data_IF_785481515387
#
_entry.id   IF_785481515387
#
_cell.length_a   1.000
_cell.length_b   1.000
_cell.length_c   1.000
_cell.angle_alpha   90.00
_cell.angle_beta   90.00
_cell.angle_gamma   90.00
#
_symmetry.space_group_name_H-M   'P 1'
#
loop_
_entity.id
_entity.type
_entity.pdbx_description
1 polymer ?
#
# COMPACT_ATOMS: atom_id res chain seq x y z
N UNK A 1 1.37 39.19 -14.02
CA UNK A 1 1.86 39.44 -12.81
C UNK A 1 2.35 38.03 -12.30
N UNK A 2 3.96 37.49 -12.06
CA UNK A 2 4.45 36.37 -11.66
C UNK A 2 4.50 36.40 -10.24
N UNK A 3 4.19 36.11 -8.75
CA UNK A 3 4.36 36.44 -7.67
C UNK A 3 5.50 35.34 -7.22
N UNK A 4 6.29 35.98 -7.24
CA UNK A 4 7.65 35.03 -6.51
C UNK A 4 7.22 35.15 -5.08
N UNK A 5 7.85 33.60 -4.86
CA UNK A 5 8.15 33.14 -3.46
C UNK A 5 8.86 33.59 -2.60
N UNK A 6 8.93 34.06 -1.22
CA UNK A 6 9.78 34.08 -0.12
C UNK A 6 11.51 33.71 -0.38
N UNK A 7 11.54 33.07 -1.48
CA UNK A 7 12.69 32.48 -1.86
C UNK A 7 13.43 32.41 -2.87
N UNK A 8 13.08 33.73 -3.72
CA UNK A 8 13.43 33.86 -5.03
C UNK A 8 12.93 33.47 -6.51
N UNK A 9 12.53 32.32 -6.29
CA UNK A 9 11.70 31.10 -6.75
C UNK A 9 10.95 31.49 -7.58
N UNK A 10 10.28 31.59 -9.23
CA UNK A 10 9.43 31.58 -9.94
C UNK A 10 8.48 30.10 -9.28
N UNK A 11 7.28 29.86 -8.84
CA UNK A 11 6.30 28.51 -9.09
C UNK A 11 6.22 27.74 -10.17
N UNK A 12 6.99 28.40 -11.43
CA UNK A 12 7.03 27.62 -12.52
C UNK A 12 8.63 26.96 -12.75
N UNK A 13 9.71 27.93 -12.06
CA UNK A 13 10.79 27.20 -11.65
C UNK A 13 10.81 25.92 -11.31
N UNK A 14 9.78 26.44 -9.79
CA UNK A 14 10.10 25.07 -8.77
C UNK A 14 9.25 23.67 -9.86
N UNK A 15 8.26 24.11 -10.52
CA UNK A 15 7.36 22.93 -11.08
C UNK A 15 8.40 22.52 -12.53
N UNK A 16 9.10 23.49 -12.93
CA UNK A 16 10.23 22.82 -13.68
C UNK A 16 11.74 22.00 -13.28
N UNK A 17 11.71 22.27 -11.72
CA UNK A 17 12.83 21.31 -11.72
C UNK A 17 12.40 19.90 -10.72
N UNK A 18 11.17 20.25 -10.31
CA UNK A 18 10.12 18.81 -10.44
C UNK A 18 9.96 17.96 -11.55
N UNK A 19 9.93 18.69 -12.74
CA UNK A 19 9.76 17.75 -13.84
C UNK A 19 10.48 17.16 -14.46
N UNK A 20 11.89 18.08 -14.16
CA UNK A 20 13.65 17.72 -14.37
C UNK A 20 14.15 16.73 -13.50
N UNK A 21 13.71 16.18 -12.48
CA UNK A 21 14.54 15.55 -11.40
C UNK A 21 13.49 14.32 -11.97
N UNK A 22 12.49 13.94 -12.40
CA UNK A 22 11.47 13.20 -13.02
C UNK A 22 11.92 12.53 -13.85
N UNK A 23 12.55 12.81 -15.22
CA UNK A 23 13.17 12.70 -16.36
C UNK A 23 14.53 12.43 -16.40
N UNK A 24 15.54 12.18 -15.30
CA UNK A 24 16.52 12.47 -15.11
C UNK A 24 17.22 11.19 -14.17
N UNK A 25 16.28 10.80 -13.09
CA UNK A 25 17.09 9.90 -12.24
C UNK A 25 17.12 8.61 -12.65
N UNK A 26 18.69 8.77 -13.51
CA UNK A 26 19.07 7.53 -13.42
C UNK A 26 19.28 7.18 -11.75
N UNK A 27 19.23 5.95 -11.03
CA UNK A 27 19.00 5.76 -9.59
C UNK A 27 20.69 5.93 -9.28
N UNK A 28 21.41 7.16 -8.77
CA UNK A 28 22.40 7.21 -8.15
C UNK A 28 22.18 7.35 -7.08
N UNK A 29 22.24 6.13 -6.45
CA UNK A 29 22.22 5.82 -5.21
C UNK A 29 22.96 7.12 -4.05
N UNK A 30 22.32 8.23 -3.92
CA UNK A 30 22.66 9.03 -3.14
C UNK A 30 22.26 8.89 -1.36
N UNK A 31 23.97 9.08 -0.98
CA UNK A 31 23.64 8.29 0.50
C UNK A 31 23.61 6.76 0.83
N UNK A 32 24.88 5.97 0.11
CA UNK A 32 24.86 4.80 0.91
C UNK A 32 24.62 4.56 2.13
N UNK A 33 23.29 4.99 2.95
CA UNK A 33 23.41 4.07 3.83
C UNK A 33 24.35 2.56 3.50
N UNK A 34 25.42 1.86 4.26
CA UNK A 34 25.88 0.76 3.82
C UNK A 34 24.66 -0.01 4.52
N UNK A 35 23.89 0.07 3.55
CA UNK A 35 22.42 -1.17 3.54
C UNK A 35 23.47 -2.21 3.81
N UNK A 36 23.64 -2.85 5.05
CA UNK A 36 24.33 -4.00 5.37
C UNK A 36 23.87 -4.86 4.31
N UNK A 37 24.85 -5.98 3.89
CA UNK A 37 24.60 -6.88 3.10
C UNK A 37 23.08 -7.77 4.17
N UNK A 38 22.15 -8.27 3.73
CA UNK A 38 20.96 -8.43 4.10
C UNK A 38 21.69 -10.14 4.78
N UNK A 39 21.76 -10.25 5.89
CA UNK A 39 22.23 -10.88 7.34
C UNK A 39 20.83 -11.77 6.77
N UNK A 40 20.96 -12.94 6.02
CA UNK A 40 19.89 -13.89 5.89
C UNK A 40 19.57 -14.30 7.65
N UNK A 41 20.96 -14.78 8.48
CA UNK A 41 20.66 -15.52 9.47
C UNK A 41 19.79 -14.69 10.22
N UNK A 42 18.89 -13.49 9.91
CA UNK A 42 18.31 -12.37 11.04
C UNK A 42 16.93 -12.76 10.85
N UNK A 43 16.54 -13.57 9.48
CA UNK A 43 15.09 -13.67 8.96
C UNK A 43 14.50 -14.96 9.93
N UNK A 44 13.49 -14.84 9.95
CA UNK A 44 12.84 -15.66 11.42
C UNK A 44 11.28 -15.69 10.38
N UNK A 45 11.14 -17.53 10.49
CA UNK A 45 9.64 -18.14 9.77
C UNK A 45 8.90 -18.09 10.93
N UNK A 46 7.78 -17.49 10.69
CA UNK A 46 6.56 -17.81 11.52
C UNK A 46 5.79 -17.97 11.02
N UNK A 47 4.74 -19.12 11.35
CA UNK A 47 3.73 -19.70 11.24
C UNK A 47 2.53 -18.66 11.72
N UNK A 48 1.92 -18.07 10.76
CA UNK A 48 0.35 -17.22 11.41
C UNK A 48 -0.87 -18.20 10.32
N UNK A 49 -1.60 -18.67 10.71
CA UNK A 49 -2.81 -18.89 10.23
C UNK A 49 -2.68 -20.22 9.70
N UNK A 50 -1.48 -21.33 9.39
CA UNK A 50 -1.15 -22.52 8.98
C UNK A 50 -0.08 -21.89 7.62
N UNK A 51 -0.03 -20.80 7.48
CA UNK A 51 1.44 -20.30 6.43
C UNK A 51 2.26 -19.60 7.43
N UNK A 52 3.20 -19.95 6.38
CA UNK A 52 4.93 -19.64 6.78
C UNK A 52 4.68 -18.20 5.94
N UNK A 53 5.51 -17.05 7.30
CA UNK A 53 5.61 -15.85 6.54
C UNK A 53 6.57 -15.43 7.30
N UNK A 54 7.69 -14.70 6.43
CA UNK A 54 9.11 -13.90 6.93
C UNK A 54 9.17 -12.70 7.57
N UNK A 55 9.62 -12.66 8.57
CA UNK A 55 10.32 -11.60 9.25
C UNK A 55 11.67 -11.58 9.85
N UNK A 56 12.07 -10.53 10.52
CA UNK A 56 13.55 -10.10 10.51
C UNK A 56 13.41 -10.32 12.03
N UNK A 57 14.22 -10.72 13.00
CA UNK A 57 14.49 -10.84 14.41
C UNK A 57 14.79 -9.15 15.01
N UNK A 58 14.21 -8.71 16.51
CA UNK A 58 14.21 -7.72 16.41
C UNK A 58 15.78 -7.51 16.89
N UNK A 59 15.78 -5.94 16.41
CA UNK A 59 16.83 -5.35 17.12
C UNK A 59 16.17 -4.14 17.22
N UNK A 60 16.46 -3.59 19.11
CA UNK A 60 15.98 -2.32 19.11
C UNK A 60 16.83 -1.39 19.14
N UNK A 61 18.19 -1.05 17.94
CA UNK A 61 18.55 -0.44 17.11
C UNK A 61 18.20 -0.15 15.65
N UNK A 62 17.04 -1.15 15.21
CA UNK A 62 16.23 -0.86 13.97
C UNK A 62 14.76 -0.39 13.82
N UNK A 63 14.63 0.13 13.22
CA UNK A 63 12.38 0.67 13.14
C UNK A 63 12.63 0.40 11.50
N UNK A 64 11.46 -0.74 11.13
CA UNK A 64 11.00 -0.81 9.99
C UNK A 64 10.01 0.29 9.28
N UNK A 65 9.64 0.63 7.95
CA UNK A 65 8.54 0.63 7.65
C UNK A 65 7.95 0.19 6.50
N UNK A 66 7.01 0.44 6.07
CA UNK A 66 6.04 -0.52 4.86
C UNK A 66 5.69 1.02 4.31
N UNK A 67 5.27 0.65 2.59
CA UNK A 67 4.73 1.72 2.44
C UNK A 67 3.38 0.60 1.71
N UNK A 68 2.10 1.02 1.92
CA UNK A 68 1.10 0.65 0.42
C UNK A 68 1.68 1.33 -1.11
N UNK A 69 1.46 1.15 -2.35
CA UNK A 69 1.59 1.02 -3.48
C UNK A 69 1.28 3.26 -4.02
N UNK A 70 0.87 3.62 -3.04
CA UNK A 70 0.12 4.93 -3.41
C UNK A 70 1.24 5.95 -2.86
N UNK A 71 1.07 7.01 -3.11
CA UNK A 71 1.26 8.48 -2.96
C UNK A 71 1.35 8.59 -2.13
N UNK A 72 2.18 8.75 -0.98
CA UNK A 72 1.75 8.76 0.67
C UNK A 72 2.88 9.80 0.96
N UNK A 73 2.61 10.57 2.56
CA UNK A 73 4.15 11.53 3.12
C UNK A 73 5.51 10.38 3.23
N UNK A 74 5.40 9.14 3.67
CA UNK A 74 6.37 8.72 3.92
C UNK A 74 7.29 7.97 2.11
N UNK A 75 7.10 8.24 1.04
CA UNK A 75 7.29 8.39 -0.27
C UNK A 75 8.05 9.65 -0.39
N UNK A 76 7.94 10.54 0.10
CA UNK A 76 8.03 11.82 0.18
C UNK A 76 9.58 11.83 1.16
N UNK A 77 9.20 11.04 2.28
CA UNK A 77 9.95 11.10 3.42
C UNK A 77 11.44 10.19 2.83
N UNK A 78 10.64 9.33 2.60
CA UNK A 78 11.88 8.06 1.62
C UNK A 78 12.94 8.81 0.55
N UNK A 79 12.55 9.89 -0.23
CA UNK A 79 13.42 10.76 -1.21
C UNK A 79 14.47 11.81 -0.03
N UNK A 80 13.61 12.31 0.61
CA UNK A 80 14.17 13.31 1.39
C UNK A 80 14.88 12.83 2.71
N UNK A 81 15.01 11.63 3.16
CA UNK A 81 15.71 11.08 4.57
C UNK A 81 15.46 11.87 6.10
N UNK A 82 14.34 12.39 6.13
CA UNK A 82 14.25 13.59 7.36
C UNK A 82 13.98 12.68 8.71
N UNK A 83 13.01 11.79 8.21
CA UNK A 83 12.61 10.71 9.51
C UNK A 83 14.11 9.97 9.67
N UNK A 84 14.67 9.24 8.70
CA UNK A 84 16.29 8.65 8.77
C UNK A 84 16.77 9.17 9.62
N UNK A 85 17.21 10.73 9.48
CA UNK A 85 17.99 11.75 10.06
C UNK A 85 17.94 11.47 11.40
N UNK A 86 16.26 11.85 11.62
CA UNK A 86 16.05 12.00 12.96
C UNK A 86 16.07 10.85 13.91
N UNK A 87 15.93 9.15 13.72
CA UNK A 87 16.31 8.42 14.02
C UNK A 87 17.54 7.54 14.17
N UNK A 88 18.61 8.36 13.19
CA UNK A 88 20.01 8.16 13.45
C UNK A 88 20.53 9.16 15.25
N UNK A 89 19.94 10.29 15.12
CA UNK A 89 20.55 11.34 16.33
C UNK A 89 20.51 10.46 17.51
N UNK A 90 19.58 9.00 17.56
CA UNK A 90 19.46 8.26 18.83
C UNK A 90 19.81 6.98 18.83
N UNK A 91 20.58 7.20 17.29
CA UNK A 91 21.39 5.47 17.00
C UNK A 91 20.49 4.34 16.50
N UNK A 92 19.41 4.79 16.08
CA UNK A 92 18.33 3.91 15.60
C UNK A 92 18.47 4.10 13.81
N UNK A 93 18.67 2.83 13.32
CA UNK A 93 18.45 2.56 11.86
C UNK A 93 17.45 2.46 11.66
N UNK A 94 16.36 3.35 10.73
CA UNK A 94 15.54 3.61 9.79
C UNK A 94 15.55 2.83 8.54
N UNK A 95 14.66 1.76 8.21
CA UNK A 95 14.70 0.99 7.15
C UNK A 95 13.33 0.56 6.23
N UNK A 96 13.74 0.72 5.26
CA UNK A 96 12.32 0.03 4.36
C UNK A 96 12.50 -1.67 4.42
N UNK A 97 11.37 -2.05 5.25
CA UNK A 97 11.39 -3.41 5.18
C UNK A 97 11.77 -4.53 4.13
N UNK A 98 10.71 -4.57 2.62
CA UNK A 98 11.22 -4.90 1.47
C UNK A 98 12.64 -4.59 0.79
N UNK A 99 13.38 -3.48 1.24
CA UNK A 99 14.83 -3.44 1.02
C UNK A 99 15.77 -5.20 0.95
N UNK A 100 14.93 -5.49 2.23
CA UNK A 100 15.53 -7.02 2.35
C UNK A 100 15.14 -8.39 1.75
N UNK A 101 15.70 -8.96 0.63
CA UNK A 101 15.43 -9.98 -0.33
C UNK A 101 15.05 -10.84 0.39
N UNK A 102 15.08 -11.53 2.18
CA UNK A 102 14.83 -12.20 2.51
C UNK A 102 13.18 -12.51 3.00
N UNK A 103 12.80 -11.27 2.88
CA UNK A 103 11.44 -10.45 3.72
C UNK A 103 10.01 -10.62 3.07
N UNK A 104 9.13 -11.11 2.93
CA UNK A 104 8.23 -11.22 2.36
C UNK A 104 6.99 -9.82 2.07
N UNK A 105 6.02 -9.71 1.94
CA UNK A 105 4.61 -9.02 2.11
C UNK A 105 3.88 -8.86 3.48
N UNK A 106 3.64 -10.04 4.22
CA UNK A 106 2.75 -10.38 5.14
C UNK A 106 2.78 -9.36 6.16
N UNK A 107 3.92 -8.76 6.87
CA UNK A 107 4.32 -8.23 8.01
C UNK A 107 3.76 -6.56 7.69
N UNK A 108 3.69 -6.11 6.35
CA UNK A 108 2.30 -5.11 5.69
C UNK A 108 0.75 -5.23 6.08
N UNK A 109 0.51 -6.49 6.23
CA UNK A 109 -0.79 -7.01 6.13
C UNK A 109 -1.83 -7.19 7.47
N UNK A 110 -0.75 -8.34 7.79
CA UNK A 110 -0.61 -9.12 9.44
C UNK A 110 -0.22 -8.45 10.63
N UNK A 111 1.11 -7.31 10.27
CA UNK A 111 1.62 -6.70 10.84
C UNK A 111 2.93 -7.51 12.29
N UNK A 112 3.07 -8.72 11.65
CA UNK A 112 3.81 -9.60 12.62
C UNK A 112 5.09 -9.27 12.51
N UNK A 113 5.81 -8.44 12.36
CA UNK A 113 7.20 -7.23 12.55
C UNK A 113 6.68 -6.48 13.63
N UNK A 114 7.77 -6.66 14.25
CA UNK A 114 7.52 -5.84 15.88
C UNK A 114 7.84 -4.16 15.79
N UNK A 115 9.05 -3.80 15.24
CA UNK A 115 9.56 -2.66 15.09
C UNK A 115 9.07 -2.26 13.59
N UNK A 116 7.83 -2.41 13.40
CA UNK A 116 7.10 -1.81 12.21
C UNK A 116 6.26 -0.59 11.88
N UNK A 117 6.46 0.32 11.22
CA UNK A 117 5.56 1.65 11.07
C UNK A 117 5.38 1.30 10.16
N UNK A 118 4.12 1.21 9.58
CA UNK A 118 3.38 0.56 8.25
C UNK A 118 2.46 1.94 7.47
N UNK A 119 2.20 2.35 6.89
CA UNK A 119 1.87 3.98 5.77
C UNK A 119 0.75 2.78 4.90
N UNK A 120 -0.51 3.45 5.12
CA UNK A 120 -0.87 2.33 4.27
C UNK A 120 -2.58 2.45 4.57
N UNK A 121 -3.12 1.99 3.82
CA UNK A 121 -5.06 1.88 4.15
C UNK A 121 -5.67 1.14 5.24
N UNK A 122 -6.61 1.27 6.15
CA UNK A 122 -6.78 1.34 7.11
C UNK A 122 -7.56 -0.16 6.82
N UNK A 123 -7.89 -0.97 6.40
CA UNK A 123 -8.19 -2.42 6.18
C UNK A 123 -7.13 -2.98 7.46
N UNK A 124 -6.27 -3.12 6.44
CA UNK A 124 -5.48 -4.15 7.26
C UNK A 124 -5.07 -3.98 9.04
N UNK A 125 -5.15 -2.42 9.18
CA UNK A 125 -4.61 -2.50 10.48
C UNK A 125 -5.61 -2.44 11.64
N UNK A 126 -7.30 -2.33 10.97
CA UNK A 126 -8.55 -2.26 11.73
C UNK A 126 -8.45 -4.14 11.73
N UNK A 127 -8.33 -5.07 10.88
CA UNK A 127 -7.91 -6.51 11.16
C UNK A 127 -7.29 -6.77 12.05
N UNK A 128 -6.14 -6.71 11.77
CA UNK A 128 -4.86 -6.89 12.42
C UNK A 128 -5.23 -6.56 14.15
N UNK A 129 -5.77 -5.62 14.10
CA UNK A 129 -6.34 -4.52 15.89
C UNK A 129 -7.50 -5.81 16.46
N UNK A 130 -8.21 -6.27 15.15
CA UNK A 130 -9.34 -7.26 16.02
C UNK A 130 -8.86 -8.77 15.99
N UNK A 131 -8.08 -9.28 15.37
CA UNK A 131 -8.24 -10.60 15.21
C UNK A 131 -6.52 -11.22 15.43
N UNK A 132 -5.68 -10.42 14.70
CA UNK A 132 -4.33 -10.91 15.33
C UNK A 132 -3.43 -10.29 16.96
N UNK A 133 -2.98 -9.10 16.45
CA UNK A 133 -2.65 -7.95 17.39
C UNK A 133 -3.21 -6.75 17.78
N UNK A 134 -2.16 -6.32 19.08
CA UNK A 134 -2.89 -4.45 19.24
C UNK A 134 -2.21 -3.78 18.35
N UNK A 135 -2.45 -3.23 17.39
CA UNK A 135 -1.59 -2.09 16.89
C UNK A 135 -2.54 -0.57 17.31
N UNK A 136 -1.25 0.67 16.72
CA UNK A 136 -1.99 2.12 17.14
C UNK A 136 -2.32 2.95 15.96
N UNK A 137 -2.90 3.34 15.48
CA UNK A 137 -3.29 4.58 14.31
C UNK A 137 -2.02 6.05 15.10
N UNK A 138 -1.55 6.16 14.25
CA UNK A 138 -0.14 7.45 14.90
C UNK A 138 -0.75 8.52 14.33
N UNK A 139 -1.33 8.57 13.09
CA UNK A 139 -1.95 9.68 12.27
C UNK A 139 -2.22 9.22 10.95
N UNK A 140 -2.76 10.13 10.03
CA UNK A 140 -3.61 10.08 8.69
C UNK A 140 -2.46 11.18 7.92
N UNK A 141 -2.00 9.81 6.79
CA UNK A 141 -0.99 10.98 5.66
C UNK A 141 -1.55 11.32 4.62
N UNK A 142 -2.82 10.98 4.25
CA UNK A 142 -3.71 11.27 3.16
C UNK A 142 -4.57 10.84 3.04
N UNK A 143 -5.87 11.99 2.16
CA UNK A 143 -7.48 11.33 2.07
C UNK A 143 -7.28 11.02 0.81
N UNK A 144 -7.14 9.54 0.56
CA UNK A 144 -7.29 9.40 -1.05
C UNK A 144 -8.63 9.87 -1.87
N UNK A 145 -8.82 10.48 -3.02
CA UNK A 145 -9.80 10.51 -3.13
C UNK A 145 -10.07 9.27 -3.75
N UNK A 146 -10.44 8.08 -3.95
CA UNK A 146 -10.16 7.11 -5.07
C UNK A 146 -12.05 6.84 -5.11
N UNK A 147 -12.09 7.24 -6.55
CA UNK A 147 -13.22 7.22 -7.50
C UNK A 147 -13.32 5.66 -7.39
N UNK A 148 -14.35 4.81 -7.18
CA UNK A 148 -14.54 3.62 -7.84
C UNK A 148 -15.56 3.79 -9.14
N UNK A 149 -15.25 2.96 -10.56
CA UNK A 149 -15.92 3.05 -11.57
C UNK A 149 -16.35 1.37 -11.40
N UNK A 150 -17.95 1.52 -11.81
CA UNK A 150 -17.96 -0.21 -12.83
C UNK A 150 -17.51 0.12 -14.11
N UNK A 151 -17.27 -0.93 -14.87
CA UNK A 151 -17.24 -0.98 -16.04
C UNK A 151 -18.03 -1.89 -16.81
N UNK A 152 -18.33 -1.87 -17.77
CA UNK A 152 -19.22 -2.25 -18.71
C UNK A 152 -19.17 -2.79 -20.77
N UNK A 153 -19.25 -3.75 -20.95
CA UNK A 153 -18.95 -4.11 -22.22
C UNK A 153 -19.38 -2.56 -23.24
N UNK A 154 -18.83 -1.87 -24.12
CA UNK A 154 -19.33 -0.84 -25.00
C UNK A 154 -20.53 -1.23 -25.65
N UNK A 155 -20.90 -2.67 -25.85
CA UNK A 155 -21.79 -3.39 -26.59
C UNK A 155 -22.80 -3.66 -25.55
N UNK A 156 -22.68 -4.09 -24.38
CA UNK A 156 -23.69 -4.25 -23.14
C UNK A 156 -24.66 -3.40 -23.15
N UNK A 157 -25.10 -2.52 -23.59
CA UNK A 157 -26.25 -1.11 -23.69
C UNK A 157 -26.62 -0.86 -22.64
N UNK A 158 -25.58 -0.97 -21.71
CA UNK A 158 -25.76 -0.18 -19.75
C UNK A 158 -25.12 1.02 -20.13
N UNK A 159 -26.01 2.09 -19.70
CA UNK A 159 -25.53 3.76 -19.62
C UNK A 159 -25.50 4.27 -18.41
N UNK A 160 -26.21 3.75 -17.88
CA UNK A 160 -27.29 3.88 -16.26
C UNK A 160 -27.00 3.43 -15.49
N UNK A 161 -27.35 3.28 -14.12
CA UNK A 161 -26.91 2.59 -12.60
C UNK A 161 -28.51 2.04 -12.99
N UNK A 162 -30.01 2.64 -13.66
CA UNK A 162 -30.82 1.69 -13.41
C UNK A 162 -30.56 0.14 -14.67
N UNK A 163 -30.25 0.18 -15.82
CA UNK A 163 -29.83 -0.52 -16.59
C UNK A 163 -29.12 -2.01 -15.66
N UNK A 164 -28.34 -1.40 -14.51
CA UNK A 164 -27.99 -2.84 -14.03
C UNK A 164 -28.80 -3.76 -13.00
N UNK A 165 -30.20 -3.02 -13.41
CA UNK A 165 -31.17 -4.21 -12.25
C UNK A 165 -31.05 -5.45 -13.05
N UNK A 166 -31.25 -6.38 -11.88
CA UNK A 166 -31.30 -7.88 -12.36
C UNK A 166 -29.71 -8.42 -12.69
N UNK A 167 -28.62 -7.44 -13.45
CA UNK A 167 -27.87 -7.77 -13.62
C UNK A 167 -26.79 -8.47 -13.37
N UNK A 168 -25.24 -9.17 -13.50
CA UNK A 168 -24.31 -9.72 -12.46
C UNK A 168 -23.37 -8.41 -12.40
N UNK A 169 -22.89 -8.11 -11.12
CA UNK A 169 -21.25 -7.81 -10.80
C UNK A 169 -20.62 -8.36 -10.55
N UNK A 170 -19.13 -8.24 -11.67
CA UNK A 170 -18.36 -9.50 -10.77
C UNK A 170 -17.60 -8.62 -9.66
N UNK A 171 -16.84 -9.28 -8.61
CA UNK A 171 -16.55 -8.87 -7.43
C UNK A 171 -15.11 -9.78 -7.12
N UNK A 172 -13.80 -9.27 -6.87
CA UNK A 172 -12.87 -10.07 -6.61
C UNK A 172 -12.73 -11.03 -5.70
N UNK A 173 -12.68 -12.52 -5.07
CA UNK A 173 -11.94 -13.11 -3.73
C UNK A 173 -11.01 -13.72 -4.15
N UNK A 174 -10.25 -13.16 -2.77
CA UNK A 174 -8.76 -13.56 -2.42
C UNK A 174 -8.84 -15.27 -2.18
N UNK A 175 -8.34 -16.02 -2.27
CA UNK A 175 -8.46 -17.39 -1.59
C UNK A 175 -7.05 -17.04 -0.95
N UNK A 176 -6.28 -16.70 -0.56
CA UNK A 176 -5.75 -16.15 0.64
C UNK A 176 -6.48 -15.52 1.77
N UNK A 177 -6.28 -16.46 3.03
CA UNK A 177 -6.65 -16.43 3.92
C UNK A 177 -6.13 -16.07 5.28
N UNK A 178 -4.80 -15.55 4.83
CA UNK A 178 -3.74 -15.05 5.86
C UNK A 178 -3.98 -13.48 6.32
N UNK A 179 -4.42 -12.85 5.55
CA UNK A 179 -4.91 -11.59 5.48
C UNK A 179 -6.09 -10.99 5.15
N UNK A 180 -6.55 -9.81 5.22
CA UNK A 180 -8.32 -9.95 4.83
C UNK A 180 -7.78 -9.32 3.37
N UNK A 181 -9.41 -9.40 2.41
CA UNK A 181 -9.53 -9.62 0.87
C UNK A 181 -9.93 -7.96 1.03
N UNK A 182 -9.20 -7.33 0.99
CA UNK A 182 -9.19 -5.73 0.87
C UNK A 182 -9.37 -5.57 -0.48
N UNK A 183 -9.17 -5.98 -1.37
CA UNK A 183 -9.44 -5.44 -3.10
C UNK A 183 -11.12 -5.99 -3.02
N UNK A 184 -11.95 -7.29 -2.53
CA UNK A 184 -12.91 -7.41 -1.90
C UNK A 184 -13.83 -6.34 -1.42
N UNK A 185 -13.41 -5.88 -0.15
CA UNK A 185 -13.86 -5.32 0.69
C UNK A 185 -13.91 -3.94 0.31
N UNK A 186 -13.13 -3.08 -0.13
CA UNK A 186 -12.97 -1.50 -1.15
C UNK A 186 -14.22 -2.01 -2.73
N UNK A 187 -14.24 -3.13 -3.23
CA UNK A 187 -14.96 -2.77 -4.37
C UNK A 187 -16.41 -3.14 -3.66
N UNK A 188 -16.76 -3.99 -2.64
CA UNK A 188 -18.20 -3.94 -2.38
C UNK A 188 -19.12 -2.57 -1.75
N UNK A 189 -18.20 -1.83 -1.08
CA UNK A 189 -18.02 -0.91 -0.24
C UNK A 189 -18.59 0.48 -1.33
N UNK A 190 -18.07 0.30 -2.54
CA UNK A 190 -18.23 0.79 -3.34
C UNK A 190 -19.26 1.02 -4.32
N UNK A 191 -19.60 -0.25 -4.78
CA UNK A 191 -20.51 -0.80 -5.25
C UNK A 191 -22.29 -0.54 -4.35
N UNK A 192 -21.63 -0.60 -3.10
CA UNK A 192 -23.24 -0.63 -2.47
C UNK A 192 -23.45 1.10 -2.12
N UNK A 193 -22.60 1.70 -2.09
CA UNK A 193 -22.52 3.51 -2.53
C UNK A 193 -23.13 3.90 -3.79
N UNK A 194 -22.87 3.04 -4.96
CA UNK A 194 -23.04 3.68 -5.84
C UNK A 194 -24.31 3.35 -6.25
N UNK A 195 -24.88 2.00 -5.78
CA UNK A 195 -26.53 1.61 -5.95
C UNK A 195 -27.48 2.61 -4.58
N UNK A 196 -26.70 2.97 -3.90
CA UNK A 196 -27.82 3.78 -2.40
C UNK A 196 -27.64 5.28 -3.36
N UNK A 197 -26.85 5.52 -3.95
CA UNK A 197 -26.75 7.12 -4.47
C UNK A 197 -27.82 7.21 -5.35
N UNK A 198 -28.23 5.95 -6.11
CA UNK A 198 -28.81 5.83 -7.54
C UNK A 198 -30.37 5.37 -7.04
N UNK A 199 -30.51 5.26 -5.79
CA UNK A 199 -31.72 4.62 -5.11
C UNK A 199 -31.81 2.83 -5.19
N UNK A 200 -30.51 2.67 -5.56
CA UNK A 200 -30.60 1.42 -5.88
C UNK A 200 -30.51 0.57 -4.63
N UNK A 201 -30.52 -0.69 -4.35
CA UNK A 201 -29.35 -1.87 -3.31
C UNK A 201 -29.31 -3.08 -3.59
N UNK A 202 -28.48 -4.12 -2.65
CA UNK A 202 -27.38 -5.12 -3.14
C UNK A 202 -28.88 -6.08 -3.56
N UNK A 203 -30.02 -5.79 -3.78
CA UNK A 203 -30.55 -6.87 -3.56
C UNK A 203 -31.29 -6.62 -5.41
N UNK A 204 -31.08 -5.50 -5.66
CA UNK A 204 -31.43 -5.55 -7.49
C UNK A 204 -30.06 -5.81 -8.49
N UNK A 205 -29.09 -6.23 -8.12
CA UNK A 205 -28.25 -6.99 -8.82
C UNK A 205 -27.79 -7.99 -7.88
N UNK A 206 -26.97 -8.88 -8.77
CA UNK A 206 -26.27 -10.69 -8.35
C UNK A 206 -24.99 -9.99 -8.66
N UNK A 207 -24.05 -10.20 -7.50
CA UNK A 207 -22.96 -10.53 -7.09
C UNK A 207 -22.35 -11.67 -7.49
N UNK A 208 -21.14 -11.38 -8.05
CA UNK A 208 -20.72 -12.80 -8.74
C UNK A 208 -18.81 -12.89 -8.47
N UNK A 209 -18.64 -13.93 -7.55
CA UNK A 209 -17.37 -14.02 -7.27
C UNK A 209 -16.26 -14.13 -8.61
N UNK A 210 -15.41 -13.84 -8.40
CA UNK A 210 -13.86 -14.20 -9.01
C UNK A 210 -12.93 -14.06 -8.23
N UNK A 211 -12.98 -15.61 -8.23
CA UNK A 211 -11.85 -16.27 -7.23
C UNK A 211 -10.11 -16.01 -8.20
N UNK A 212 -8.75 -15.99 -7.03
CA UNK A 212 -7.91 -15.57 -7.70
C UNK A 212 -6.93 -16.03 -6.58
N UNK A 213 -5.76 -16.15 -7.02
CA UNK A 213 -4.87 -17.06 -5.71
C UNK A 213 -4.27 -16.00 -4.86
N UNK A 214 -3.65 -14.91 -4.85
CA UNK A 214 -3.31 -13.99 -4.26
C UNK A 214 -2.22 -14.39 -3.44
N UNK A 215 -1.14 -14.54 -4.28
CA UNK A 215 -0.21 -15.48 -3.54
C UNK A 215 1.20 -14.91 -4.09
N UNK A 216 1.30 -13.63 -4.58
CA UNK A 216 2.54 -12.29 -4.38
C UNK A 216 3.16 -12.04 -3.58
N UNK A 217 2.37 -11.74 -2.63
CA UNK A 217 3.00 -11.88 -0.99
C UNK A 217 4.52 -12.87 -1.01
N UNK A 218 4.37 -14.03 -1.18
CA UNK A 218 5.11 -15.42 -1.11
C UNK A 218 6.48 -14.90 -1.58
N UNK A 219 6.26 -14.10 -2.69
CA UNK A 219 7.64 -14.42 -3.21
C UNK A 219 8.55 -12.63 -2.73
N UNK A 220 9.53 -13.16 -1.99
CA UNK A 220 10.43 -12.06 -1.61
C UNK A 220 11.21 -10.91 -2.80
N UNK A 221 11.01 -11.36 -4.09
CA UNK A 221 11.70 -10.78 -5.34
C UNK A 221 10.60 -9.95 -5.61
N UNK A 222 9.09 -10.19 -5.39
CA UNK A 222 8.17 -9.43 -6.25
C UNK A 222 7.82 -7.93 -5.58
N UNK A 223 7.97 -7.30 -6.04
CA UNK A 223 8.00 -5.85 -5.21
C UNK A 223 6.31 -4.82 -5.51
N UNK A 224 5.71 -5.55 -6.55
CA UNK A 224 4.55 -5.12 -6.57
C UNK A 224 3.88 -6.16 -7.57
N UNK A 225 2.81 -6.49 -8.10
CA UNK A 225 2.05 -6.92 -9.01
C UNK A 225 2.05 -5.92 -10.30
N UNK A 226 1.99 -4.44 -9.66
CA UNK A 226 1.91 -3.32 -10.88
C UNK A 226 2.89 -3.30 -11.68
N UNK A 227 4.08 -3.88 -11.13
CA UNK A 227 5.57 -3.60 -11.69
C UNK A 227 5.93 -5.08 -12.20
N UNK A 228 5.33 -5.91 -11.81
CA UNK A 228 5.69 -7.38 -13.06
C UNK A 228 5.12 -6.94 -14.29
N UNK A 229 5.98 -6.89 -15.73
CA UNK A 229 5.78 -6.55 -16.73
C UNK A 229 4.98 -7.83 -17.29
#
# INVERSE_FOLDING_TARGET
>A
MTEKIENGITRREALGTAAAVAAGAAFATVGGSAQAAADSSRAVKKEVDGKMTTTISLDWNEVYYTNCPLISASNVDQELGWVNEEYLKIGVNYAYFRSRPETDWYPHYIHNQENLIRFGGLFPPIHVHADYRRTRMLGLTHVPYEGGCLMVRANDNIFTMNDLKGKKIGITKSLNTLKNDWWRIQEHQAILAMLRVNGMTVKDVKLVDFPYPDDWYDDPKMLFPMHNP
#
